data_IF_030136661486
#
_entry.id   IF_030136661486
#
_cell.length_a   1.000
_cell.length_b   1.000
_cell.length_c   1.000
_cell.angle_alpha   90.00
_cell.angle_beta   90.00
_cell.angle_gamma   90.00
#
_symmetry.space_group_name_H-M   'P 1'
#
loop_
_entity.id
_entity.type
_entity.pdbx_description
1 polymer ?
#
# COMPACT_ATOMS: atom_id res chain seq x y z
N UNK A 1 -49.49 2.48 6.91
CA UNK A 1 -48.61 4.02 6.70
C UNK A 1 -48.54 4.85 5.70
N UNK A 2 -49.47 5.71 5.36
CA UNK A 2 -49.95 6.52 4.63
C UNK A 2 -48.41 7.62 4.27
N UNK A 3 -47.56 7.35 2.75
CA UNK A 3 -46.76 8.13 2.81
C UNK A 3 -46.84 9.27 1.74
N UNK A 4 -47.97 10.10 2.76
CA UNK A 4 -48.66 11.25 1.71
C UNK A 4 -48.35 12.39 2.91
N UNK A 5 -47.98 13.55 2.37
CA UNK A 5 -47.99 14.80 2.93
C UNK A 5 -49.53 15.36 3.51
N UNK A 6 -49.57 16.20 4.70
CA UNK A 6 -50.61 17.07 5.39
C UNK A 6 -51.88 17.23 4.28
N UNK A 7 -51.16 17.28 3.22
CA UNK A 7 -52.25 17.78 1.92
C UNK A 7 -53.06 16.86 0.98
N UNK A 8 -52.53 15.40 1.87
CA UNK A 8 -53.41 14.25 1.13
C UNK A 8 -51.98 14.22 -0.48
N UNK A 9 -51.20 14.96 -0.87
CA UNK A 9 -50.55 14.70 -1.78
C UNK A 9 -49.37 13.73 -1.83
N UNK A 10 -48.87 13.13 -3.11
CA UNK A 10 -47.33 12.32 -2.72
C UNK A 10 -46.51 13.75 -2.93
N UNK A 11 -45.37 12.57 -2.25
CA UNK A 11 -43.83 14.12 -2.18
C UNK A 11 -43.13 13.90 -3.90
N UNK A 12 -43.82 12.61 -4.32
CA UNK A 12 -43.33 12.78 -5.77
C UNK A 12 -44.13 11.63 -6.88
N UNK A 13 -43.98 12.12 -8.17
CA UNK A 13 -44.60 10.82 -8.95
C UNK A 13 -43.82 9.34 -8.52
N UNK A 14 -43.20 9.01 -8.88
CA UNK A 14 -42.61 7.51 -8.34
C UNK A 14 -43.62 7.00 -6.84
N UNK A 15 -43.55 8.24 -6.09
CA UNK A 15 -44.08 7.72 -4.97
C UNK A 15 -45.76 7.47 -4.71
N UNK A 16 -46.15 8.35 -6.06
CA UNK A 16 -47.66 8.10 -6.10
C UNK A 16 -47.99 6.46 -7.18
N UNK A 17 -47.02 6.00 -8.03
CA UNK A 17 -47.24 4.82 -8.52
C UNK A 17 -47.25 3.99 -7.19
N UNK A 18 -46.33 3.84 -6.56
CA UNK A 18 -46.08 3.07 -5.43
C UNK A 18 -47.20 2.62 -4.29
N UNK A 19 -47.74 4.04 -3.88
CA UNK A 19 -48.94 4.16 -3.98
C UNK A 19 -50.06 3.75 -4.26
N UNK A 20 -50.13 3.92 -5.85
CA UNK A 20 -51.53 3.05 -6.07
C UNK A 20 -51.19 1.50 -6.44
N UNK A 21 -50.06 0.99 -6.63
CA UNK A 21 -49.71 -0.74 -6.11
C UNK A 21 -49.94 -1.22 -4.65
N UNK A 22 -50.14 -0.23 -3.81
CA UNK A 22 -49.85 -1.01 -2.35
C UNK A 22 -51.68 -1.01 -2.09
N UNK A 23 -52.33 0.79 -2.68
CA UNK A 23 -53.78 0.48 -2.53
C UNK A 23 -54.47 -0.65 -3.48
N UNK A 24 -54.65 -0.70 -4.10
CA UNK A 24 -54.07 -2.06 -5.48
C UNK A 24 -54.53 -3.37 -5.01
N UNK A 25 -53.29 -3.53 -4.50
CA UNK A 25 -52.87 -5.01 -3.46
C UNK A 25 -53.97 -4.85 -2.19
N UNK A 26 -53.79 -3.86 -1.22
CA UNK A 26 -54.39 -3.59 0.03
C UNK A 26 -56.61 -4.08 -0.78
N UNK A 27 -56.82 -3.26 -2.03
CA UNK A 27 -57.90 -3.83 -2.28
C UNK A 27 -58.45 -4.89 -2.85
N UNK A 28 -57.33 -5.94 -3.29
CA UNK A 28 -57.48 -7.03 -3.51
C UNK A 28 -57.03 -8.05 -2.65
N UNK A 29 -56.95 -7.84 -1.70
CA UNK A 29 -56.73 -8.68 -0.58
C UNK A 29 -57.63 -8.65 0.17
N UNK A 30 -59.05 -9.35 0.09
CA UNK A 30 -60.33 -9.24 1.38
C UNK A 30 -59.95 -10.18 2.25
N UNK A 31 -58.80 -11.01 2.28
CA UNK A 31 -58.10 -11.62 3.20
C UNK A 31 -57.43 -10.73 4.24
N UNK A 32 -56.96 -9.42 4.38
CA UNK A 32 -56.98 -8.56 5.40
C UNK A 32 -58.31 -7.94 6.20
N UNK A 33 -59.11 -8.19 6.40
CA UNK A 33 -60.52 -7.86 6.59
C UNK A 33 -60.83 -8.39 8.29
N UNK A 34 -60.30 -9.97 8.33
CA UNK A 34 -60.66 -10.39 9.94
C UNK A 34 -59.39 -11.75 9.77
N UNK A 35 -58.45 -11.39 10.35
CA UNK A 35 -57.72 -12.97 11.06
C UNK A 35 -58.55 -13.09 11.91
N UNK A 36 -59.28 -14.43 11.65
CA UNK A 36 -60.25 -14.86 12.53
C UNK A 36 -59.83 -15.17 13.52
N UNK A 37 -60.43 -14.63 14.68
CA UNK A 37 -60.18 -15.57 15.90
C UNK A 37 -60.09 -16.72 16.37
N UNK A 38 -60.27 -17.59 15.09
CA UNK A 38 -60.61 -19.26 15.86
C UNK A 38 -59.36 -19.76 14.52
N UNK A 39 -58.48 -19.45 14.13
CA UNK A 39 -57.92 -19.16 12.62
C UNK A 39 -56.77 -20.79 13.90
N UNK A 40 -56.55 -21.64 12.94
CA UNK A 40 -55.56 -22.84 13.35
C UNK A 40 -54.08 -21.95 14.33
N UNK A 41 -54.02 -20.80 13.70
CA UNK A 41 -52.75 -19.97 14.51
C UNK A 41 -53.11 -20.21 15.79
N UNK A 42 -54.70 -19.32 15.91
CA UNK A 42 -54.71 -18.67 17.25
C UNK A 42 -55.39 -19.96 17.98
N UNK A 43 -55.54 -21.43 17.83
CA UNK A 43 -55.85 -22.47 18.46
C UNK A 43 -54.87 -22.96 19.25
N UNK A 44 -53.49 -22.76 18.52
CA UNK A 44 -52.27 -23.23 18.78
C UNK A 44 -51.45 -22.23 19.45
N UNK A 45 -51.59 -21.20 19.96
CA UNK A 45 -50.44 -20.48 19.75
C UNK A 45 -51.52 -18.83 21.46
N UNK A 46 -52.88 -19.25 21.36
CA UNK A 46 -53.76 -18.50 21.94
C UNK A 46 -53.75 -17.45 21.36
N UNK A 47 -55.44 -16.55 21.82
CA UNK A 47 -55.61 -15.21 21.27
C UNK A 47 -54.65 -14.12 21.05
N UNK A 48 -54.52 -13.78 19.60
CA UNK A 48 -54.14 -12.27 20.09
C UNK A 48 -54.26 -11.00 20.73
N UNK A 49 -53.38 -10.56 21.59
CA UNK A 49 -53.60 -9.08 22.02
C UNK A 49 -52.99 -8.01 21.36
N UNK A 50 -54.11 -6.94 20.97
CA UNK A 50 -53.67 -6.18 20.07
C UNK A 50 -52.21 -4.80 20.76
N UNK A 51 -51.55 -5.24 22.06
CA UNK A 51 -50.68 -4.86 22.25
C UNK A 51 -49.47 -5.26 22.64
N UNK A 52 -49.28 -6.53 22.47
CA UNK A 52 -48.60 -8.13 22.77
C UNK A 52 -47.76 -8.50 21.06
N UNK A 53 -46.85 -7.90 20.41
CA UNK A 53 -46.03 -8.78 19.31
C UNK A 53 -45.71 -9.56 19.91
N UNK A 54 -46.05 -11.38 19.20
CA UNK A 54 -45.95 -12.65 19.33
C UNK A 54 -44.77 -12.11 18.57
N UNK A 55 -43.45 -12.43 19.55
CA UNK A 55 -42.31 -12.91 18.87
C UNK A 55 -41.65 -14.51 18.99
N UNK A 56 -41.32 -15.28 17.67
CA UNK A 56 -40.71 -16.56 17.51
C UNK A 56 -39.73 -16.38 18.58
N UNK A 57 -40.17 -17.20 20.05
CA UNK A 57 -39.41 -17.50 20.81
C UNK A 57 -38.32 -16.50 21.30
N UNK A 58 -38.11 -15.61 21.84
CA UNK A 58 -37.26 -14.60 22.68
C UNK A 58 -37.63 -13.91 23.07
N UNK A 59 -38.75 -14.12 24.39
CA UNK A 59 -39.48 -12.60 24.99
C UNK A 59 -38.39 -11.70 25.33
N UNK A 60 -39.27 -10.43 25.84
CA UNK A 60 -38.35 -9.09 25.70
C UNK A 60 -37.32 -9.26 27.29
N UNK A 61 -35.78 -9.84 26.88
CA UNK A 61 -34.96 -10.27 27.98
C UNK A 61 -33.95 -8.95 28.28
N UNK A 62 -35.29 -7.82 29.04
CA UNK A 62 -34.47 -6.75 29.61
C UNK A 62 -33.13 -6.70 30.08
N UNK A 63 -31.87 -6.70 29.29
CA UNK A 63 -30.73 -7.44 29.66
C UNK A 63 -29.52 -7.05 28.58
N UNK A 64 -29.03 -6.08 28.46
CA UNK A 64 -27.49 -6.27 27.86
C UNK A 64 -26.85 -6.14 26.19
N UNK A 65 -27.55 -5.24 25.47
CA UNK A 65 -26.91 -4.65 24.44
C UNK A 65 -25.92 -3.47 24.10
N UNK A 66 -25.59 -2.90 25.20
CA UNK A 66 -24.58 -2.23 25.38
C UNK A 66 -23.53 -2.67 26.02
N UNK A 67 -23.10 -3.75 25.94
CA UNK A 67 -21.52 -4.61 25.67
C UNK A 67 -20.89 -3.98 24.57
N UNK A 68 -20.03 -2.96 24.43
CA UNK A 68 -18.82 -3.30 23.44
C UNK A 68 -18.72 -4.46 24.04
N UNK A 69 -18.58 -6.01 23.18
CA UNK A 69 -18.18 -7.00 23.04
C UNK A 69 -16.80 -6.16 21.60
N UNK A 70 -15.34 -6.09 22.51
CA UNK A 70 -14.50 -5.78 21.87
C UNK A 70 -14.36 -6.65 20.45
N UNK A 71 -14.80 -6.60 19.58
CA UNK A 71 -15.33 -7.85 18.31
C UNK A 71 -13.46 -7.69 17.83
N UNK A 72 -13.37 -8.87 18.32
CA UNK A 72 -11.96 -9.09 18.03
C UNK A 72 -12.23 -9.37 16.16
N UNK A 73 -12.53 -8.50 15.13
CA UNK A 73 -12.78 -9.03 14.39
C UNK A 73 -11.21 -8.50 13.74
N UNK A 74 -11.23 -10.12 12.76
CA UNK A 74 -9.86 -9.44 12.22
C UNK A 74 -9.12 -8.27 11.98
N UNK A 75 -9.51 -7.50 11.76
CA UNK A 75 -9.12 -5.91 10.80
C UNK A 75 -8.20 -5.33 12.43
N UNK A 76 -8.28 -6.14 13.86
CA UNK A 76 -7.50 -5.53 14.63
C UNK A 76 -6.58 -6.28 14.81
N UNK A 77 -6.18 -7.27 14.10
CA UNK A 77 -5.17 -8.54 13.74
C UNK A 77 -3.92 -7.76 12.93
N UNK A 78 -5.03 -7.60 11.84
CA UNK A 78 -4.47 -6.98 10.51
C UNK A 78 -3.56 -5.87 10.70
N UNK A 79 -4.39 -4.63 11.54
CA UNK A 79 -3.64 -3.32 11.89
C UNK A 79 -2.22 -4.01 13.16
N UNK A 80 -2.45 -4.93 13.29
CA UNK A 80 -0.63 -4.86 13.99
C UNK A 80 0.16 -5.21 13.31
N UNK A 81 -0.60 -6.42 12.35
CA UNK A 81 0.53 -6.83 11.39
C UNK A 81 1.01 -5.36 10.45
N UNK A 82 -0.07 -4.71 9.91
CA UNK A 82 0.68 -4.00 9.05
C UNK A 82 1.39 -2.59 9.85
N UNK A 83 0.82 -2.50 11.18
CA UNK A 83 2.23 -1.93 11.85
C UNK A 83 3.21 -2.88 12.17
N UNK A 84 4.10 -3.85 12.38
CA UNK A 84 5.02 -4.36 12.78
C UNK A 84 5.55 -4.71 11.22
N UNK A 85 5.07 -4.74 9.91
CA UNK A 85 5.51 -4.70 8.91
C UNK A 85 6.19 -3.67 8.91
N UNK A 86 5.22 -2.40 9.06
CA UNK A 86 6.05 -0.82 8.85
C UNK A 86 7.33 -0.68 9.79
N UNK A 87 7.34 -1.42 10.78
CA UNK A 87 8.51 -0.82 11.71
C UNK A 87 9.93 -1.65 11.51
N UNK A 88 9.48 -3.03 10.38
CA UNK A 88 10.11 -3.99 10.11
C UNK A 88 11.17 -2.80 8.78
N UNK A 89 10.42 -2.59 7.97
CA UNK A 89 10.44 -1.90 6.21
C UNK A 89 11.47 -0.22 6.98
N UNK A 90 10.73 0.24 8.04
CA UNK A 90 12.00 1.29 7.94
C UNK A 90 13.19 1.18 8.69
N UNK A 91 13.09 -0.40 9.46
CA UNK A 91 14.51 -0.88 10.04
C UNK A 91 15.69 -1.08 8.56
N UNK A 92 14.61 -1.30 8.04
CA UNK A 92 15.52 -2.45 6.86
C UNK A 92 15.96 -0.97 6.17
N UNK A 93 14.83 0.01 5.40
CA UNK A 93 15.54 1.28 5.32
C UNK A 93 16.08 2.15 5.59
N UNK A 94 16.88 2.11 7.25
CA UNK A 94 17.76 2.52 7.92
C UNK A 94 18.84 2.04 7.86
N UNK A 95 18.92 1.07 7.83
CA UNK A 95 20.33 -0.13 7.20
C UNK A 95 20.69 0.39 5.86
N UNK A 96 19.72 0.08 4.58
CA UNK A 96 19.88 0.22 3.41
C UNK A 96 20.80 1.84 3.13
N UNK A 97 20.41 2.77 3.98
CA UNK A 97 20.70 4.05 4.07
C UNK A 97 22.23 4.06 4.65
N UNK A 98 22.25 3.49 5.75
CA UNK A 98 23.88 3.57 6.60
C UNK A 98 24.65 2.77 5.57
N UNK A 99 24.59 1.61 4.81
CA UNK A 99 25.03 0.69 3.67
C UNK A 99 25.45 1.81 2.88
N UNK A 100 24.37 2.42 1.76
CA UNK A 100 24.99 3.55 0.90
C UNK A 100 25.79 4.69 1.77
N UNK A 101 25.68 5.08 2.62
CA UNK A 101 26.41 6.00 3.01
C UNK A 101 28.26 5.55 2.85
N UNK A 102 28.36 4.48 3.95
CA UNK A 102 29.59 3.62 3.22
C UNK A 102 29.98 3.46 2.36
N UNK A 103 29.15 3.08 1.73
CA UNK A 103 30.07 2.42 0.28
C UNK A 103 30.40 3.68 -0.77
N UNK A 104 29.48 5.22 -0.54
CA UNK A 104 29.77 6.32 -1.19
C UNK A 104 31.37 6.63 -0.49
N UNK A 105 31.77 6.38 0.73
CA UNK A 105 32.83 7.14 1.50
C UNK A 105 33.82 5.99 0.77
N UNK A 106 33.75 4.97 0.95
CA UNK A 106 34.50 3.47 0.19
C UNK A 106 35.12 4.53 -1.09
N UNK A 107 33.96 4.71 -2.50
CA UNK A 107 34.47 4.90 -3.52
C UNK A 107 35.19 6.43 -3.49
N UNK A 108 34.74 7.61 -2.66
CA UNK A 108 34.87 8.33 -2.87
C UNK A 108 36.82 8.36 -2.36
N UNK A 109 36.90 7.36 -1.02
CA UNK A 109 38.74 6.97 -0.77
C UNK A 109 39.35 6.77 -2.02
N UNK A 110 38.59 5.98 -2.89
CA UNK A 110 39.22 5.45 -4.40
C UNK A 110 39.37 6.04 -4.87
N UNK A 111 38.66 6.81 -5.90
CA UNK A 111 38.78 7.78 -6.52
C UNK A 111 39.96 9.25 -6.27
N UNK A 112 39.77 9.42 -4.94
CA UNK A 112 41.18 10.41 -4.40
C UNK A 112 42.59 9.59 -4.77
N UNK A 113 42.41 8.09 -4.18
CA UNK A 113 43.95 7.75 -4.56
C UNK A 113 44.11 7.39 -5.78
N UNK A 114 43.22 6.88 -6.72
CA UNK A 114 43.00 6.61 -8.01
C UNK A 114 43.52 8.52 -8.80
N UNK A 115 43.01 9.23 -8.65
CA UNK A 115 44.04 10.81 -8.82
C UNK A 115 45.30 11.08 -8.57
N UNK A 116 45.22 10.95 -7.03
CA UNK A 116 46.59 11.17 -6.72
C UNK A 116 47.58 10.35 -7.01
N UNK A 117 47.47 8.65 -7.51
CA UNK A 117 48.35 7.66 -8.45
C UNK A 117 48.29 8.53 -10.08
N UNK A 118 47.06 8.71 -10.34
CA UNK A 118 47.64 9.25 -11.81
C UNK A 118 48.37 10.59 -11.68
N UNK A 119 48.34 11.78 -10.92
CA UNK A 119 49.35 12.61 -10.75
C UNK A 119 50.53 12.22 -10.55
N UNK A 120 50.90 11.63 -10.06
CA UNK A 120 52.42 10.83 -9.64
C UNK A 120 52.51 10.07 -10.82
N UNK A 121 52.12 9.60 -11.66
CA UNK A 121 52.42 9.13 -13.08
C UNK A 121 52.64 9.94 -14.52
N UNK A 122 51.60 11.09 -14.07
CA UNK A 122 52.39 12.13 -15.06
C UNK A 122 53.09 12.87 -14.76
N UNK A 123 53.70 13.26 -13.70
CA UNK A 123 54.58 14.16 -13.11
C UNK A 123 55.85 12.83 -13.50
N UNK A 124 56.06 11.75 -13.35
CA UNK A 124 56.94 10.94 -13.52
C UNK A 124 56.95 11.11 -15.11
N UNK A 125 56.29 11.06 -15.97
CA UNK A 125 56.13 10.99 -17.26
C UNK A 125 57.02 12.27 -17.72
N UNK A 126 56.43 13.63 -17.08
CA UNK A 126 57.29 14.88 -17.69
C UNK A 126 58.38 14.94 -17.11
N UNK A 127 58.87 14.21 -16.12
CA UNK A 127 60.70 14.14 -15.61
C UNK A 127 60.88 13.49 -16.62
N UNK A 128 60.65 11.85 -17.39
CA UNK A 128 61.24 11.03 -18.43
C UNK A 128 61.28 11.78 -19.40
N UNK A 129 59.97 12.46 -20.25
CA UNK A 129 60.53 13.00 -21.54
C UNK A 129 61.54 14.23 -20.97
N UNK A 130 62.23 15.24 -20.43
CA UNK A 130 63.44 15.74 -20.06
C UNK A 130 64.45 14.74 -20.04
N UNK A 131 64.58 13.74 -19.50
CA UNK A 131 65.94 12.96 -19.06
C UNK A 131 66.19 11.67 -19.88
N UNK A 132 65.30 11.31 -21.04
CA UNK A 132 65.40 10.79 -21.96
C UNK A 132 66.15 10.99 -22.77
N UNK A 133 66.18 12.39 -23.57
CA UNK A 133 66.93 12.47 -24.22
C UNK A 133 68.52 13.41 -24.17
N UNK A 134 68.58 13.58 -23.04
CA UNK A 134 70.15 13.79 -22.43
C UNK A 134 71.01 12.26 -21.99
N UNK A 135 70.48 11.33 -22.68
CA UNK A 135 70.88 10.22 -22.27
C UNK A 135 71.66 9.75 -23.40
N UNK A 136 71.11 10.45 -24.61
CA UNK A 136 71.58 10.05 -26.36
C UNK A 136 72.11 8.55 -27.04
N UNK A 137 71.17 7.81 -26.55
CA UNK A 137 70.89 6.31 -26.63
C UNK A 137 71.79 5.37 -25.79
N UNK A 138 72.32 5.99 -24.66
CA UNK A 138 72.39 5.02 -23.61
C UNK A 138 71.66 4.20 -22.51
N UNK A 139 70.39 4.18 -23.11
CA UNK A 139 69.50 3.68 -22.13
C UNK A 139 69.50 1.83 -22.06
N UNK A 140 69.69 1.38 -21.01
CA UNK A 140 69.97 -0.06 -21.18
C UNK A 140 68.35 -0.84 -21.71
N UNK A 141 69.48 -1.77 -22.48
CA UNK A 141 68.18 -2.45 -23.28
C UNK A 141 66.65 -2.87 -22.74
N UNK A 142 66.89 -3.15 -21.59
CA UNK A 142 65.52 -3.97 -20.51
C UNK A 142 64.63 -2.61 -20.61
N UNK A 143 65.02 -0.88 -20.39
CA UNK A 143 64.33 0.56 -20.36
C UNK A 143 63.94 0.43 -21.77
N UNK A 144 64.92 0.54 -22.55
CA UNK A 144 64.10 0.73 -24.07
C UNK A 144 63.13 0.03 -24.14
N UNK A 145 62.86 -1.30 -24.40
CA UNK A 145 62.14 -1.91 -24.57
C UNK A 145 60.60 -1.64 -23.67
N UNK A 146 60.55 -1.17 -22.62
CA UNK A 146 59.20 -1.00 -21.75
C UNK A 146 59.08 0.65 -22.49
N UNK A 147 59.47 1.14 -22.96
CA UNK A 147 59.36 2.47 -23.28
C UNK A 147 58.69 2.72 -24.79
N UNK A 148 59.17 1.78 -25.59
CA UNK A 148 58.37 1.46 -26.68
C UNK A 148 57.25 0.55 -26.63
N UNK A 149 56.98 -0.25 -25.70
CA UNK A 149 55.82 -0.46 -25.30
C UNK A 149 54.91 0.72 -24.72
N UNK A 150 55.46 1.92 -24.03
CA UNK A 150 54.72 2.80 -23.94
C UNK A 150 53.96 3.31 -24.57
N UNK A 151 54.77 3.85 -25.69
CA UNK A 151 54.43 4.56 -26.96
C UNK A 151 53.99 4.08 -28.17
N UNK A 152 53.62 2.42 -27.77
CA UNK A 152 52.60 1.94 -28.66
C UNK A 152 51.26 1.91 -27.92
N UNK A 153 51.07 1.99 -26.68
CA UNK A 153 49.58 2.36 -26.25
C UNK A 153 49.09 3.65 -26.10
N UNK A 154 49.95 4.64 -26.36
CA UNK A 154 49.69 6.38 -26.41
C UNK A 154 48.83 6.33 -27.86
N UNK A 155 49.22 5.90 -28.75
CA UNK A 155 48.88 6.12 -30.43
C UNK A 155 47.65 5.23 -30.67
N UNK A 156 47.20 4.00 -29.63
CA UNK A 156 45.64 3.67 -29.94
C UNK A 156 44.65 4.41 -28.96
N UNK A 157 44.44 5.32 -28.51
CA UNK A 157 43.50 5.99 -28.01
C UNK A 157 42.99 7.47 -28.12
N UNK A 158 43.19 7.87 -30.01
CA UNK A 158 42.81 8.58 -30.66
C UNK A 158 41.89 8.09 -31.78
N UNK A 159 41.25 7.06 -31.86
CA UNK A 159 40.16 6.64 -32.77
C UNK A 159 39.40 6.05 -32.33
N UNK A 160 37.99 6.86 -31.88
CA UNK A 160 36.47 6.85 -31.66
C UNK A 160 35.92 7.87 -31.94
#
# INVERSE_FOLDING_TARGET
MSHKKNDSSYMNKDAHVFGEAIEHIEGQDASNKELSQDDFLAQVLGKEHPRRVRGLGLGPRPTQYFRNIPQQSDSSVQIKEYQMEIVLLKAEAAEFKAAATEEKAKRQRMEAEATEKKVKRQTMRNLLRYIIPQQGGNLPPEIAADLDFLGSALTSSHAK
#
